data_IF_726040664961
#
_entry.id   IF_726040664961
#
_cell.length_a   1.000
_cell.length_b   1.000
_cell.length_c   1.000
_cell.angle_alpha   90.00
_cell.angle_beta   90.00
_cell.angle_gamma   90.00
#
_symmetry.space_group_name_H-M   'P 1'
#
loop_
_entity.id
_entity.type
_entity.pdbx_description
1 polymer ?
#
# COMPACT_ATOMS: atom_id res chain seq x y z
N UNK A 1 -6.13 -8.10 -14.50
CA UNK A 1 -5.67 -9.07 -15.80
C UNK A 1 -6.62 -9.85 -16.20
N UNK A 2 -7.14 -9.73 -17.36
CA UNK A 2 -8.37 -10.91 -17.54
C UNK A 2 -9.56 -10.56 -16.85
N UNK A 3 -10.44 -11.39 -16.53
CA UNK A 3 -11.48 -11.36 -15.95
C UNK A 3 -11.18 -11.77 -14.48
N UNK A 4 -10.27 -12.85 -13.98
CA UNK A 4 -9.66 -13.16 -12.68
C UNK A 4 -9.32 -12.62 -11.89
N UNK A 5 -8.20 -11.98 -12.32
CA UNK A 5 -7.38 -11.84 -11.07
C UNK A 5 -7.09 -9.63 -11.36
N UNK A 6 -7.19 -9.26 -10.29
CA UNK A 6 -7.16 -7.62 -9.46
C UNK A 6 -5.39 -7.34 -9.43
N UNK A 7 -4.75 -6.93 -10.29
CA UNK A 7 -3.86 -5.97 -10.00
C UNK A 7 -3.88 -4.87 -9.41
N UNK A 8 -3.32 -4.44 -8.12
CA UNK A 8 -3.05 -3.45 -7.62
C UNK A 8 -1.64 -2.61 -7.45
N UNK A 9 -1.28 -1.67 -8.31
CA UNK A 9 0.03 -0.83 -7.87
C UNK A 9 -0.20 0.11 -6.92
N UNK A 10 0.91 0.25 -6.06
CA UNK A 10 1.00 1.41 -5.09
C UNK A 10 2.63 1.71 -4.80
N UNK A 11 2.89 3.13 -4.89
CA UNK A 11 3.89 3.74 -5.13
C UNK A 11 4.48 3.20 -3.59
N UNK A 12 6.09 3.64 -3.70
CA UNK A 12 6.87 2.98 -2.41
C UNK A 12 7.21 1.96 -2.21
N UNK A 13 8.16 1.54 -1.22
CA UNK A 13 8.76 0.47 -1.34
C UNK A 13 7.55 0.02 0.42
N UNK A 14 6.35 -0.93 0.04
CA UNK A 14 5.67 -1.38 0.31
C UNK A 14 6.17 -2.22 1.05
N UNK A 15 5.70 -2.55 2.73
CA UNK A 15 5.27 -3.93 3.54
C UNK A 15 5.05 -4.84 2.98
N UNK A 16 5.14 -5.92 2.95
CA UNK A 16 4.34 -7.14 3.37
C UNK A 16 2.61 -7.07 3.67
N UNK A 17 2.66 -6.29 4.40
CA UNK A 17 1.27 -5.93 5.12
C UNK A 17 0.15 -5.65 4.07
N UNK A 18 0.52 -5.18 2.84
CA UNK A 18 -0.36 -4.32 1.89
C UNK A 18 -0.40 -6.11 1.25
N UNK A 19 -0.04 -6.29 1.03
CA UNK A 19 0.09 -7.50 -0.38
C UNK A 19 -1.03 -8.96 0.50
N UNK A 20 -0.52 -8.87 1.86
CA UNK A 20 -1.28 -9.38 2.52
C UNK A 20 -3.21 -9.31 2.82
N UNK A 21 -3.01 -7.94 3.33
CA UNK A 21 -4.31 -6.95 3.65
C UNK A 21 -4.78 -7.02 2.26
N UNK A 22 -4.58 -6.45 1.20
CA UNK A 22 -4.99 -6.31 -0.29
C UNK A 22 -6.17 -8.08 -0.52
N UNK A 23 -4.99 -9.22 -0.41
CA UNK A 23 -5.17 -10.28 -0.97
C UNK A 23 -6.69 -10.75 0.07
N UNK A 24 -6.37 -10.53 1.30
CA UNK A 24 -7.98 -10.69 2.52
C UNK A 24 -8.75 -10.04 2.01
N UNK A 25 -8.57 -8.48 1.46
CA UNK A 25 -9.87 -8.12 0.89
C UNK A 25 -11.04 -8.37 -0.42
N UNK A 26 -9.93 -8.53 -0.90
CA UNK A 26 -10.21 -8.40 -2.74
C UNK A 26 -10.03 -10.31 -2.88
N UNK A 27 -9.85 -10.79 -2.82
CA UNK A 27 -8.99 -12.27 -2.80
C UNK A 27 -8.21 -12.85 -3.24
N UNK A 28 -7.34 -13.85 -2.91
CA UNK A 28 -6.27 -14.51 -3.14
C UNK A 28 -5.72 -14.37 -4.43
N UNK A 29 -6.28 -14.28 -5.86
CA UNK A 29 -5.82 -13.76 -7.00
C UNK A 29 -5.85 -12.11 -7.33
N UNK A 30 -5.25 -11.48 -5.83
CA UNK A 30 -5.14 -9.92 -5.93
C UNK A 30 -3.75 -10.32 -5.87
N UNK A 31 -2.85 -9.06 -6.99
CA UNK A 31 -1.43 -9.42 -7.04
C UNK A 31 -1.26 -7.48 -7.02
N UNK A 32 -0.19 -7.68 -5.80
CA UNK A 32 0.15 -6.28 -5.47
C UNK A 32 1.65 -6.15 -5.89
N UNK A 33 1.47 -4.58 -6.73
CA UNK A 33 3.37 -4.48 -7.01
C UNK A 33 3.46 -3.36 -6.44
N UNK A 34 4.69 -2.96 -5.95
CA UNK A 34 4.93 -2.25 -5.31
C UNK A 34 5.71 -1.35 -5.91
N UNK A 35 6.79 -0.44 -5.70
CA UNK A 35 7.89 0.36 -7.20
C UNK A 35 7.23 1.43 -8.07
N UNK A 36 5.33 1.12 -8.06
CA UNK A 36 5.00 1.35 -9.37
C UNK A 36 4.86 3.27 -9.30
N UNK A 37 4.85 3.81 -10.44
CA UNK A 37 4.87 5.21 -10.52
C UNK A 37 6.24 6.01 -10.24
N UNK A 38 6.10 5.70 -8.42
CA UNK A 38 7.09 6.13 -7.88
C UNK A 38 7.92 5.72 -6.72
N UNK A 39 8.79 6.11 -5.92
CA UNK A 39 9.18 5.59 -5.18
C UNK A 39 9.87 6.77 -4.09
N UNK A 40 8.98 7.24 -3.07
CA UNK A 40 8.82 8.38 -1.94
C UNK A 40 10.06 8.10 -1.20
N UNK A 41 9.77 7.14 -0.71
CA UNK A 41 9.87 6.02 0.48
C UNK A 41 10.08 4.38 1.04
N UNK A 42 10.55 4.63 2.09
CA UNK A 42 9.73 2.92 2.16
C UNK A 42 8.39 3.49 2.92
N UNK A 43 7.32 2.41 2.94
CA UNK A 43 6.03 2.78 3.12
C UNK A 43 5.30 1.62 4.28
N UNK A 44 5.09 1.83 5.40
CA UNK A 44 4.80 0.58 6.53
C UNK A 44 3.51 0.68 6.82
N UNK A 45 3.06 -0.41 7.09
CA UNK A 45 1.95 -0.68 7.63
C UNK A 45 2.10 -0.08 9.27
N UNK A 46 0.32 0.60 9.92
CA UNK A 46 0.14 1.25 11.13
C UNK A 46 1.16 0.29 12.42
N UNK A 47 0.50 -0.96 12.05
CA UNK A 47 1.68 -2.06 13.12
C UNK A 47 3.37 -2.10 12.87
N UNK A 48 4.07 -1.90 11.53
CA UNK A 48 4.96 -1.52 11.68
C UNK A 48 5.59 -0.27 11.63
N UNK A 49 5.19 0.49 11.49
CA UNK A 49 5.22 2.20 12.01
C UNK A 49 5.06 2.15 13.71
N UNK A 50 4.20 1.64 14.32
CA UNK A 50 4.23 1.56 15.43
C UNK A 50 5.50 1.01 16.46
N UNK A 51 6.00 -0.69 15.92
CA UNK A 51 7.16 -1.04 16.13
C UNK A 51 8.18 -0.22 15.97
N UNK A 52 8.11 0.63 15.23
CA UNK A 52 9.52 1.28 15.01
C UNK A 52 9.78 2.93 15.60
N UNK A 53 8.79 3.30 16.55
CA UNK A 53 8.53 4.40 17.54
C UNK A 53 9.49 3.79 18.80
N UNK A 54 10.32 5.05 19.02
CA UNK A 54 10.68 4.43 20.39
C UNK A 54 10.08 4.65 21.06
N UNK A 55 10.37 3.55 22.60
CA UNK A 55 11.20 3.04 22.91
C UNK A 55 11.09 1.45 21.67
N UNK A 56 12.15 0.75 21.24
CA UNK A 56 11.77 -0.28 20.33
C UNK A 56 11.94 -1.66 21.10
N UNK A 57 11.39 -2.50 20.58
CA UNK A 57 11.73 -4.08 21.24
C UNK A 57 13.05 -4.37 20.60
N UNK A 58 13.77 -4.17 19.40
CA UNK A 58 14.71 -4.34 19.34
C UNK A 58 15.94 -3.05 18.71
N UNK A 59 17.16 -3.26 18.75
CA UNK A 59 17.93 -2.28 18.31
C UNK A 59 17.74 -2.61 16.58
N UNK A 60 17.55 -3.76 16.27
CA UNK A 60 17.46 -3.64 13.94
C UNK A 60 16.54 -3.53 14.25
N UNK A 61 15.43 -2.41 14.91
CA UNK A 61 13.95 -2.03 14.29
C UNK A 61 13.89 -1.22 14.14
N UNK A 62 13.21 -0.15 13.35
CA UNK A 62 13.13 1.09 12.83
C UNK A 62 13.27 1.52 11.41
N UNK A 63 13.73 0.87 10.47
CA UNK A 63 13.90 1.11 9.11
C UNK A 63 12.39 2.07 8.37
N UNK A 64 11.69 0.66 8.25
CA UNK A 64 10.87 1.24 7.02
C UNK A 64 9.51 1.84 7.50
N UNK A 65 9.76 2.04 9.46
CA UNK A 65 8.45 3.10 9.79
C UNK A 65 8.96 4.39 10.22
N UNK A 66 10.39 4.13 10.29
CA UNK A 66 11.26 5.87 10.59
C UNK A 66 12.73 5.91 9.97
N UNK A 67 13.99 5.52 10.04
CA UNK A 67 15.43 6.23 9.87
C UNK A 67 15.16 5.85 8.24
N UNK A 68 14.36 5.29 7.38
CA UNK A 68 14.31 5.40 6.11
C UNK A 68 14.32 6.50 5.52
N UNK A 69 13.29 7.48 6.19
CA UNK A 69 13.15 8.82 5.72
C UNK A 69 14.26 9.61 5.01
N UNK A 70 15.44 9.59 6.04
CA UNK A 70 16.45 9.84 6.01
C UNK A 70 17.11 9.40 4.67
N UNK A 71 17.57 8.06 4.25
CA UNK A 71 17.81 7.65 3.24
C UNK A 71 17.34 8.48 1.90
N UNK A 72 16.00 8.65 2.03
CA UNK A 72 15.50 9.37 0.38
C UNK A 72 15.60 10.75 0.59
N UNK A 73 16.37 11.19 1.97
CA UNK A 73 16.45 12.64 2.06
C UNK A 73 15.24 13.43 2.34
N UNK A 74 13.96 12.74 2.90
CA UNK A 74 12.63 13.24 3.14
C UNK A 74 12.90 14.32 4.53
N UNK A 75 12.43 15.33 5.05
CA UNK A 75 12.53 16.42 6.33
C UNK A 75 11.66 15.86 7.24
N UNK A 76 10.68 14.69 7.32
CA UNK A 76 9.95 14.03 8.27
C UNK A 76 10.81 13.13 9.03
N UNK A 77 10.63 13.02 10.02
CA UNK A 77 10.79 11.63 10.69
C UNK A 77 10.34 10.36 10.80
N UNK A 78 8.55 10.22 10.11
CA UNK A 78 7.87 9.26 10.12
C UNK A 78 6.86 9.52 9.15
N UNK A 79 5.97 8.61 8.60
CA UNK A 79 4.93 8.56 8.21
C UNK A 79 3.61 8.80 8.99
N UNK A 80 2.58 9.57 8.73
CA UNK A 80 1.09 9.80 9.38
C UNK A 80 0.80 8.57 9.70
N UNK A 81 0.11 8.03 11.00
CA UNK A 81 -0.47 6.96 11.64
C UNK A 81 -1.69 6.42 10.67
N UNK A 82 -2.26 7.38 9.95
CA UNK A 82 -3.26 7.50 8.67
C UNK A 82 -2.96 6.70 7.57
N UNK A 83 -1.44 6.60 7.27
CA UNK A 83 -1.04 6.55 5.88
C UNK A 83 -1.34 4.62 5.42
N UNK A 84 -1.68 3.85 5.90
CA UNK A 84 -1.91 2.43 5.71
C UNK A 84 -3.41 2.72 5.22
N UNK A 85 -4.82 3.58 6.23
CA UNK A 85 -5.82 3.64 5.94
C UNK A 85 -6.08 4.60 4.74
N UNK A 86 -5.40 5.71 4.62
CA UNK A 86 -5.65 6.55 3.32
C UNK A 86 -5.14 5.59 1.57
N UNK A 87 -4.17 4.58 1.84
CA UNK A 87 -3.39 3.58 0.51
C UNK A 87 -4.63 2.63 0.38
N UNK A 88 -5.25 2.23 1.27
CA UNK A 88 -6.34 1.37 1.36
C UNK A 88 -7.43 1.92 0.73
N UNK A 89 -8.08 2.59 1.20
CA UNK A 89 -8.72 3.58 0.40
C UNK A 89 -9.31 3.88 -0.47
N UNK A 90 -7.81 4.51 -0.80
CA UNK A 90 -7.79 4.36 -2.36
C UNK A 90 -7.57 3.15 -3.19
N UNK A 91 -7.02 2.51 -2.70
CA UNK A 91 -7.27 0.88 -3.19
C UNK A 91 -8.81 0.50 -3.38
N UNK A 92 -9.15 0.85 -2.29
CA UNK A 92 -10.60 0.67 -2.45
C UNK A 92 -11.58 1.09 -3.53
N UNK A 93 -11.41 2.67 -3.52
CA UNK A 93 -12.06 3.51 -4.79
C UNK A 93 -11.67 2.99 -6.14
N UNK A 94 -10.25 2.52 -6.29
CA UNK A 94 -10.00 2.43 -7.60
C UNK A 94 -10.62 1.06 -8.14
N UNK A 95 -10.48 0.10 -7.25
CA UNK A 95 -11.04 -1.32 -7.62
C UNK A 95 -12.85 -1.55 -7.64
N UNK A 96 -13.43 -0.14 -6.89
CA UNK A 96 -15.09 -0.14 -7.08
C UNK A 96 -14.64 0.56 -8.85
N UNK A 97 -13.92 1.21 -8.93
CA UNK A 97 -13.89 1.95 -10.49
C UNK A 97 -13.53 0.66 -11.43
N UNK A 98 -13.02 0.13 -11.13
CA UNK A 98 -12.64 -0.97 -12.52
C UNK A 98 -13.40 -2.08 -12.35
N UNK A 99 -14.51 -1.82 -11.30
CA UNK A 99 -15.15 -3.06 -11.14
C UNK A 99 -16.55 -2.62 -11.83
N UNK A 100 -17.37 -1.50 -11.44
CA UNK A 100 -18.22 -0.43 -11.73
C UNK A 100 -17.78 -0.46 -13.48
N UNK A 101 -17.00 0.00 -13.83
CA UNK A 101 -16.13 0.25 -15.17
C UNK A 101 -16.47 -0.48 -16.19
N UNK A 102 -16.59 -2.17 -15.78
CA UNK A 102 -17.30 -3.06 -16.63
C UNK A 102 -18.95 -3.21 -16.83
N UNK A 103 -19.39 -2.18 -15.74
CA UNK A 103 -21.07 -2.28 -16.35
C UNK A 103 -21.17 -1.14 -16.92
N UNK A 104 -20.35 -0.47 -17.42
CA UNK A 104 -21.12 0.45 -18.53
C UNK A 104 -21.45 -0.13 -19.84
N UNK A 105 -22.45 0.40 -20.26
CA UNK A 105 -23.86 -0.43 -20.96
C UNK A 105 -23.17 -1.19 -22.49
N UNK A 106 -24.35 -2.20 -22.11
CA UNK A 106 -24.23 -3.11 -23.90
C UNK A 106 -24.87 -2.09 -24.46
N UNK A 107 -24.09 -2.40 -25.86
CA UNK A 107 -24.16 -1.56 -27.13
C UNK A 107 -25.38 -0.69 -27.48
N UNK A 108 -25.28 0.19 -27.70
CA UNK A 108 -26.19 1.32 -28.68
C UNK A 108 -26.31 0.26 -30.31
N UNK A 109 -27.10 0.10 -30.75
CA UNK A 109 -27.43 -0.42 -32.15
C UNK A 109 -27.70 0.68 -32.43
#
# INVERSE_FOLDING_TARGET
LGKTQLWITIGGEVVVDYSLGMKKEFGPNTWVAGYCNDVMAYTPSLRVLEEDVPPRKSSRWGYEGNTSMMVYGLPANRWSEEIEDKIVESARRQVEKVRNGKQAPASLK
#
